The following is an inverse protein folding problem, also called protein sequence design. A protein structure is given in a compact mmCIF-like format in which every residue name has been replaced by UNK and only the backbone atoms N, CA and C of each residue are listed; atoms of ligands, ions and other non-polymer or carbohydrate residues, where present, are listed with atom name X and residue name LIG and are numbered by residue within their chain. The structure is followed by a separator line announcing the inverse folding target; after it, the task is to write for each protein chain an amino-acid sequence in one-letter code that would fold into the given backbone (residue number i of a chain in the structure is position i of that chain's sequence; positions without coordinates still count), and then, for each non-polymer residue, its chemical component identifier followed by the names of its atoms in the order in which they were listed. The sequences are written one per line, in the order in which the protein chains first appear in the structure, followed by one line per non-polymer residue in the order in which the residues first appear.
data_IF_171972130541
#
_entry.id   IF_171972130541
#
_cell.length_a   1.000
_cell.length_b   1.000
_cell.length_c   1.000
_cell.angle_alpha   90.00
_cell.angle_beta   90.00
_cell.angle_gamma   90.00
#
_symmetry.space_group_name_H-M   'P 1'
#
loop_
_entity.id
_entity.type
_entity.pdbx_description
1 polymer ?
#
# COMPACT_ATOMS: atom_id res chain seq x y z
N UNK A 1 1.94 -29.90 26.45
CA UNK A 1 0.84 -29.04 25.62
C UNK A 1 1.74 -28.30 24.49
N UNK A 2 1.06 -28.89 23.50
CA UNK A 2 2.11 -29.22 22.60
C UNK A 2 2.16 -27.72 21.61
N UNK A 3 3.39 -27.29 21.07
CA UNK A 3 3.01 -25.68 20.39
C UNK A 3 2.48 -25.50 18.85
N UNK A 4 2.10 -26.75 18.29
CA UNK A 4 1.10 -26.63 17.20
C UNK A 4 -0.10 -26.44 17.78
N UNK A 5 -0.83 -27.02 19.24
CA UNK A 5 -2.73 -26.78 18.96
C UNK A 5 -2.35 -25.64 19.33
N UNK A 6 -1.68 -24.87 20.25
CA UNK A 6 -1.78 -23.12 20.40
C UNK A 6 -2.06 -22.41 19.39
N UNK A 7 -0.77 -22.68 18.45
CA UNK A 7 -0.86 -21.60 17.00
C UNK A 7 -1.73 -22.10 16.33
N UNK A 8 -2.71 -23.10 16.14
CA UNK A 8 -3.72 -23.34 15.56
C UNK A 8 -5.03 -22.45 16.11
N UNK A 9 -5.47 -22.24 17.24
CA UNK A 9 -6.08 -21.79 18.36
C UNK A 9 -6.17 -20.36 17.76
N UNK A 10 -4.66 -19.55 17.46
CA UNK A 10 -4.38 -18.25 17.67
C UNK A 10 -4.69 -18.34 16.05
N UNK A 11 -4.28 -18.81 14.80
CA UNK A 11 -4.29 -18.56 13.81
C UNK A 11 -5.49 -17.90 13.10
N UNK A 12 -6.57 -18.57 13.97
CA UNK A 12 -8.45 -17.86 13.32
C UNK A 12 -7.82 -16.07 14.02
N UNK A 13 -7.02 -15.47 14.06
CA UNK A 13 -6.91 -14.10 14.63
C UNK A 13 -5.93 -13.03 13.74
N UNK A 14 -4.63 -14.31 13.75
CA UNK A 14 -3.86 -13.88 12.79
C UNK A 14 -4.02 -12.96 11.77
N UNK A 15 -4.57 -13.96 10.77
CA UNK A 15 -5.45 -13.77 9.44
C UNK A 15 -6.12 -12.13 9.27
N UNK A 16 -6.83 -12.10 10.29
CA UNK A 16 -7.68 -10.95 10.33
C UNK A 16 -6.75 -9.81 10.63
N UNK A 17 -5.76 -10.12 11.29
CA UNK A 17 -4.48 -9.03 11.48
C UNK A 17 -4.08 -8.41 10.27
N UNK A 18 -3.68 -9.73 9.84
CA UNK A 18 -2.95 -9.83 8.60
C UNK A 18 -3.44 -9.05 7.44
N UNK A 19 -5.05 -9.26 7.09
CA UNK A 19 -5.93 -8.73 6.62
C UNK A 19 -5.76 -7.59 6.77
N UNK A 20 -6.62 -6.99 7.77
CA UNK A 20 -6.29 -5.24 7.92
C UNK A 20 -5.26 -4.24 7.76
N UNK A 21 -3.66 -5.06 8.41
CA UNK A 21 -2.34 -4.39 7.74
C UNK A 21 -2.44 -4.30 6.00
N UNK A 22 -2.94 -5.54 5.64
CA UNK A 22 -2.56 -5.41 4.01
C UNK A 22 -3.68 -4.80 3.48
N UNK A 23 -4.83 -4.62 3.92
CA UNK A 23 -5.95 -3.34 3.69
C UNK A 23 -5.65 -2.00 3.70
N UNK A 24 -4.54 -2.05 4.88
CA UNK A 24 -4.10 -0.31 5.21
C UNK A 24 -2.95 -0.14 4.21
N UNK A 25 -2.02 -0.80 3.91
CA UNK A 25 -1.20 -1.07 3.01
C UNK A 25 -1.40 -0.41 1.14
N UNK A 26 -2.30 -1.48 0.57
CA UNK A 26 -3.16 -1.87 -0.16
C UNK A 26 -3.64 0.06 -0.68
N UNK A 27 -4.09 0.54 0.44
CA UNK A 27 -4.93 1.78 0.20
C UNK A 27 -3.21 3.05 0.20
N UNK A 28 -2.67 3.05 0.82
CA UNK A 28 -1.23 3.95 0.53
C UNK A 28 -0.43 3.67 -0.42
N UNK A 29 -0.24 1.88 -0.96
CA UNK A 29 0.06 1.98 -2.21
C UNK A 29 -0.80 2.33 -3.39
N UNK A 30 -2.18 2.22 -3.66
CA UNK A 30 -2.95 2.90 -4.36
C UNK A 30 -2.64 4.08 -4.58
N UNK A 31 -2.80 4.92 -3.11
CA UNK A 31 -2.72 6.59 -3.38
C UNK A 31 -0.91 6.99 -4.09
N UNK A 32 0.07 5.95 -3.43
CA UNK A 32 1.25 6.57 -4.11
C UNK A 32 1.17 6.11 -5.73
N UNK A 33 0.68 5.02 -6.28
CA UNK A 33 0.47 4.78 -7.53
C UNK A 33 -0.24 5.89 -8.67
N UNK A 34 -1.33 6.03 -8.09
CA UNK A 34 -2.61 7.12 -7.72
C UNK A 34 -2.14 8.81 -8.14
N UNK A 35 -1.51 9.20 -7.11
CA UNK A 35 -1.32 10.53 -6.67
C UNK A 35 0.12 11.24 -7.25
N UNK A 36 1.28 9.81 -7.62
CA UNK A 36 2.55 10.75 -7.69
C UNK A 36 3.09 9.31 -8.95
N UNK A 37 4.23 9.97 -9.50
CA UNK A 37 4.77 9.67 -10.75
C UNK A 37 6.34 8.80 -10.03
N UNK A 38 5.75 8.44 -9.03
CA UNK A 38 6.80 7.48 -8.17
C UNK A 38 7.54 6.31 -9.16
N UNK A 39 8.60 5.60 -9.50
CA UNK A 39 9.15 4.46 -9.97
C UNK A 39 8.73 3.27 -9.09
N UNK A 40 8.25 2.23 -9.68
CA UNK A 40 7.55 0.80 -8.85
C UNK A 40 8.69 0.56 -7.83
N UNK A 41 10.14 0.75 -7.97
CA UNK A 41 11.38 0.92 -7.56
C UNK A 41 11.23 1.85 -6.15
N UNK A 42 11.06 2.74 -6.47
CA UNK A 42 10.54 3.67 -5.26
C UNK A 42 9.46 3.74 -4.05
N UNK A 43 8.56 3.39 -4.50
CA UNK A 43 7.48 2.65 -4.04
C UNK A 43 7.54 1.14 -3.22
N UNK A 44 8.05 0.27 -4.00
CA UNK A 44 9.12 -0.90 -3.49
C UNK A 44 9.90 -0.51 -2.31
N UNK A 45 11.17 0.69 -2.11
CA UNK A 45 11.39 1.00 -1.21
C UNK A 45 10.41 1.77 0.17
N UNK A 46 9.99 2.31 -0.13
CA UNK A 46 8.61 3.15 0.56
C UNK A 46 8.21 2.08 1.53
N UNK A 47 8.23 1.16 1.17
CA UNK A 47 7.33 -0.30 1.80
C UNK A 47 8.68 -1.68 2.34
N UNK A 48 9.77 -0.81 2.21
CA UNK A 48 10.86 -1.69 2.75
C UNK A 48 11.05 -3.50 2.23
N UNK A 49 10.46 -3.39 0.59
CA UNK A 49 10.62 -4.10 -0.10
C UNK A 49 12.19 -4.47 -0.87
N UNK A 50 12.66 -5.19 -0.82
CA UNK A 50 14.05 -5.79 -1.45
C UNK A 50 14.24 -5.20 -3.34
N UNK A 51 12.87 -5.04 -4.05
CA UNK A 51 12.86 -4.52 -4.86
C UNK A 51 11.61 -4.71 -5.71
N UNK A 52 11.39 -3.77 -7.02
CA UNK A 52 10.13 -3.81 -7.49
C UNK A 52 8.97 -4.95 -7.96
N UNK A 53 9.87 -6.21 -8.18
CA UNK A 53 9.27 -7.31 -8.43
C UNK A 53 8.41 -8.06 -6.94
N UNK A 54 9.41 -7.89 -5.54
CA UNK A 54 8.96 -8.05 -4.81
C UNK A 54 7.46 -7.41 -3.97
N UNK A 55 7.34 -6.06 -4.38
CA UNK A 55 6.32 -5.34 -4.58
C UNK A 55 5.28 -5.67 -4.99
N UNK A 56 5.36 -5.78 -6.60
CA UNK A 56 4.40 -6.15 -7.27
C UNK A 56 3.83 -7.81 -7.12
N UNK A 57 4.40 -8.74 -6.50
CA UNK A 57 4.01 -9.57 -6.26
C UNK A 57 2.72 -9.57 -4.62
N UNK A 58 3.61 -8.68 -4.17
CA UNK A 58 2.55 -8.43 -2.31
C UNK A 58 1.33 -7.77 -3.35
N UNK A 59 1.45 -6.81 -3.61
CA UNK A 59 0.56 -5.72 -4.29
C UNK A 59 -0.60 -6.49 -5.32
N UNK A 60 0.00 -7.13 -6.16
CA UNK A 60 -0.97 -8.03 -6.87
C UNK A 60 -1.76 -9.55 -5.95
N UNK A 61 -1.50 -9.54 -4.64
CA UNK A 61 -2.39 -10.38 -3.81
C UNK A 61 -3.60 -9.60 -3.13
N UNK A 62 -3.38 -8.09 -2.96
CA UNK A 62 -4.30 -7.61 -2.69
C UNK A 62 -5.47 -7.68 -3.68
N UNK A 63 -5.46 -6.34 -4.71
CA UNK A 63 -6.90 -6.18 -5.67
C UNK A 63 -6.94 -7.22 -6.82
N UNK A 64 -5.67 -8.04 -6.99
CA UNK A 64 -5.44 -9.14 -8.05
C UNK A 64 -4.77 -8.55 -9.42
N UNK A 65 -4.81 -7.39 -9.01
CA UNK A 65 -4.27 -6.44 -10.22
C UNK A 65 -2.85 -6.21 -10.41
N UNK A 66 -2.51 -6.06 -11.23
CA UNK A 66 -0.67 -5.71 -11.49
C UNK A 66 -0.30 -4.18 -10.79
N UNK A 67 0.55 -3.18 -10.13
CA UNK A 67 0.11 -1.99 -10.06
C UNK A 67 0.56 -1.25 -11.24
N UNK A 68 1.20 -1.70 -12.37
CA UNK A 68 1.34 -1.00 -13.92
C UNK A 68 0.15 -0.79 -14.49
N UNK A 69 -1.02 -1.88 -14.47
CA UNK A 69 -2.02 -1.99 -14.67
C UNK A 69 -3.11 -0.90 -13.63
N UNK A 70 -2.31 -0.90 -12.75
CA UNK A 70 -3.54 0.36 -12.03
C UNK A 70 -3.11 1.47 -12.66
N UNK A 71 -2.04 1.58 -12.32
CA UNK A 71 -1.66 3.31 -13.11
C UNK A 71 -2.19 3.53 -14.05
N UNK A 72 -2.56 2.36 -15.57
CA UNK A 72 -2.64 2.96 -16.63
C UNK A 72 -4.20 3.12 -16.24
N UNK A 73 -5.27 2.58 -15.43
CA UNK A 73 -6.61 2.90 -15.56
C UNK A 73 -6.45 4.30 -15.32
N UNK A 74 -5.80 4.47 -13.74
CA UNK A 74 -5.99 5.95 -13.13
C UNK A 74 -5.51 6.99 -14.11
N UNK A 75 -5.10 6.63 -15.39
CA UNK A 75 -4.18 7.43 -16.53
C UNK A 75 -5.55 7.78 -17.10
N UNK A 76 -6.66 6.92 -17.48
CA UNK A 76 -7.53 6.81 -18.64
C UNK A 76 -8.88 7.43 -18.03
N UNK A 77 -8.65 7.55 -16.25
CA UNK A 77 -10.15 8.27 -16.21
C UNK A 77 -9.52 9.56 -15.76
N UNK A 78 -8.44 9.85 -15.61
CA UNK A 78 -8.27 11.54 -15.62
C UNK A 78 -8.47 12.17 -16.59
N UNK A 79 -8.52 11.55 -17.93
CA UNK A 79 -8.76 12.49 -19.32
C UNK A 79 -9.99 13.45 -19.73
N UNK A 80 -10.96 13.34 -18.61
CA UNK A 80 -12.49 13.72 -18.78
C UNK A 80 -12.92 14.93 -17.51
N UNK A 81 -11.90 15.18 -16.51
CA UNK A 81 -11.73 16.44 -15.75
C UNK A 81 -11.31 17.30 -15.73
N UNK A 82 -11.20 18.78 -15.36
CA UNK A 82 -10.73 20.32 -15.62
C UNK A 82 -9.97 20.16 -14.41
N UNK A 83 -8.91 20.81 -14.29
CA UNK A 83 -7.98 21.01 -12.87
C UNK A 83 -8.80 21.69 -12.04
N UNK A 84 -7.98 21.71 -10.40
CA UNK A 84 -8.67 22.31 -9.54
C UNK A 84 -9.56 21.27 -8.26
N UNK A 85 -8.18 20.48 -7.66
CA UNK A 85 -8.82 20.25 -6.67
C UNK A 85 -7.53 19.45 -5.49
N UNK A 86 -6.97 20.92 -4.90
CA UNK A 86 -6.07 19.94 -4.10
C UNK A 86 -7.02 19.77 -2.78
N UNK A 87 -7.05 18.09 -2.99
CA UNK A 87 -8.27 17.49 -1.73
C UNK A 87 -7.55 17.87 -0.09
N UNK A 88 -7.76 17.97 0.81
CA UNK A 88 -7.78 18.61 1.99
C UNK A 88 -6.84 16.97 3.10
N UNK A 89 -7.21 15.79 2.28
CA UNK A 89 -6.84 14.78 2.97
C UNK A 89 -4.72 14.67 2.43
N UNK A 90 -4.12 15.28 1.53
CA UNK A 90 -2.91 15.07 1.15
C UNK A 90 -2.25 15.81 2.22
N UNK A 91 -2.75 16.52 3.06
CA UNK A 91 -1.92 17.71 4.34
C UNK A 91 -1.92 16.85 5.44
N UNK A 92 -2.50 15.85 5.41
CA UNK A 92 -2.58 15.20 7.10
C UNK A 92 -1.13 13.81 7.07
N UNK A 93 -0.77 14.11 6.06
CA UNK A 93 -0.01 12.42 5.37
C UNK A 93 1.34 12.94 5.40
N UNK A 94 1.67 14.38 5.13
CA UNK A 94 3.12 14.69 5.51
C UNK A 94 3.47 15.66 7.05
N UNK A 95 2.57 15.29 7.59
CA UNK A 95 2.55 15.77 9.06
C UNK A 95 3.38 14.02 9.80
N UNK A 96 3.06 13.30 9.16
CA UNK A 96 3.23 12.03 10.58
C UNK A 96 4.19 10.96 10.51
N UNK A 97 5.46 11.37 9.40
CA UNK A 97 6.51 11.02 8.81
C UNK A 97 7.78 11.70 9.29
N UNK A 98 7.72 12.63 10.36
CA UNK A 98 9.08 13.40 11.40
C UNK A 98 9.05 13.51 12.69
N UNK A 99 8.86 12.02 13.32
CA UNK A 99 8.92 11.37 14.85
C UNK A 99 9.21 10.36 15.05
N UNK A 100 10.73 10.19 14.08
CA UNK A 100 11.21 9.12 14.32
C UNK A 100 12.57 9.25 14.40
N UNK A 101 12.89 10.71 14.66
CA UNK A 101 14.59 10.83 14.58
C UNK A 101 14.91 11.30 16.10
N UNK A 102 15.68 11.13 16.75
CA UNK A 102 15.75 11.07 18.52
C UNK A 102 14.67 11.24 19.38
N UNK A 103 14.92 10.05 19.96
CA UNK A 103 15.18 9.34 21.43
C UNK A 103 15.68 8.03 21.04
#
# INVERSE_FOLDING_TARGET
MHRRTLNRRLEGRDCTFQELVDEVRFEIARQLLENTHMSMSQIAATFDYSDASAFTRAFRRWPGIAPTAWRSRSSALESTHAPLTTSPLNVMLSGLFLKSSLF
#
